data_IF_230474375238
#
_entry.id   IF_230474375238
#
_cell.length_a   1.000
_cell.length_b   1.000
_cell.length_c   1.000
_cell.angle_alpha   90.00
_cell.angle_beta   90.00
_cell.angle_gamma   90.00
#
_symmetry.space_group_name_H-M   'P 1'
#
loop_
_entity.id
_entity.type
_entity.pdbx_description
1 polymer ?
#
# COMPACT_ATOMS: atom_id res chain seq x y z
N UNK A 1 2.20 37.61 -19.06
CA UNK A 1 2.74 36.40 -18.55
C UNK A 1 1.93 35.85 -17.88
N UNK A 2 1.43 34.96 -17.85
CA UNK A 2 0.75 34.08 -16.65
C UNK A 2 1.81 32.56 -16.15
N UNK A 3 1.96 32.36 -15.08
CA UNK A 3 2.29 31.12 -14.37
C UNK A 3 1.16 30.24 -14.39
N UNK A 4 1.72 28.95 -15.29
CA UNK A 4 0.36 27.79 -15.52
C UNK A 4 1.29 26.84 -15.08
N UNK A 5 0.94 25.82 -13.63
CA UNK A 5 1.47 24.86 -13.28
C UNK A 5 0.82 23.24 -14.46
N UNK A 6 1.37 22.47 -14.81
CA UNK A 6 1.36 21.73 -15.44
C UNK A 6 1.29 20.16 -14.63
N UNK A 7 -0.05 19.46 -14.15
CA UNK A 7 0.43 18.28 -13.48
C UNK A 7 -0.06 17.26 -13.47
N UNK A 8 0.81 16.59 -14.66
CA UNK A 8 0.51 15.29 -15.23
C UNK A 8 0.08 13.93 -14.48
N UNK A 9 -0.72 13.17 -14.51
CA UNK A 9 -0.69 11.91 -13.18
C UNK A 9 -1.88 10.89 -14.05
N UNK A 10 -1.88 9.69 -13.42
CA UNK A 10 -3.03 8.67 -13.77
C UNK A 10 -4.35 9.19 -12.97
N UNK A 11 -3.44 9.68 -11.81
CA UNK A 11 -4.81 10.19 -11.00
C UNK A 11 -5.98 8.62 -10.78
N UNK A 12 -5.43 7.72 -10.07
CA UNK A 12 -5.72 6.62 -9.84
C UNK A 12 -6.75 5.82 -8.33
N UNK A 13 -7.15 6.22 -8.17
CA UNK A 13 -8.09 7.63 -7.84
C UNK A 13 -7.38 8.59 -7.80
N UNK A 14 -7.61 10.23 -7.69
CA UNK A 14 -7.23 11.55 -7.52
C UNK A 14 -7.73 11.32 -6.16
N UNK A 15 -6.77 11.86 -5.13
CA UNK A 15 -6.51 11.56 -3.69
C UNK A 15 -6.08 13.07 -3.40
N UNK A 16 -6.46 13.46 -1.63
CA UNK A 16 -5.74 14.61 -1.29
C UNK A 16 -4.93 15.46 -1.17
N UNK A 17 -3.92 14.23 -1.38
CA UNK A 17 -2.43 14.11 -1.54
C UNK A 17 -1.59 15.43 -2.65
N UNK A 18 -2.80 14.67 -4.29
CA UNK A 18 -2.83 15.72 -5.14
C UNK A 18 -3.11 16.72 -4.79
N UNK A 19 -4.36 17.00 -4.42
CA UNK A 19 -4.89 18.51 -4.49
C UNK A 19 -4.02 19.20 -3.64
N UNK A 20 -3.99 19.03 -2.17
CA UNK A 20 -2.71 19.71 -1.18
C UNK A 20 -1.23 19.72 -2.01
N UNK A 21 -0.46 19.11 -2.59
CA UNK A 21 0.58 19.48 -3.51
C UNK A 21 0.30 20.50 -4.43
N UNK A 22 -0.58 20.13 -5.24
CA UNK A 22 -1.14 21.32 -5.93
C UNK A 22 -1.18 22.86 -5.44
N UNK A 23 -2.57 22.87 -4.44
CA UNK A 23 -2.63 23.75 -3.94
C UNK A 23 -1.47 24.74 -3.38
N UNK A 24 -0.74 24.01 -2.95
CA UNK A 24 1.06 24.86 -1.99
C UNK A 24 1.73 25.00 -3.60
N UNK A 25 1.94 23.86 -4.13
CA UNK A 25 2.85 24.48 -5.07
C UNK A 25 2.47 26.08 -5.91
N UNK A 26 1.11 25.94 -6.20
CA UNK A 26 0.30 27.39 -6.80
C UNK A 26 0.51 28.08 -6.13
N UNK A 27 0.40 28.18 -4.44
CA UNK A 27 0.88 29.42 -3.19
C UNK A 27 2.62 29.59 -3.57
N UNK A 28 3.11 28.65 -3.54
CA UNK A 28 4.79 28.67 -2.98
C UNK A 28 5.04 29.82 -4.35
N UNK A 29 4.83 28.97 -5.68
CA UNK A 29 5.59 29.58 -7.01
C UNK A 29 4.47 30.55 -7.85
N UNK A 30 3.29 30.91 -6.80
CA UNK A 30 2.07 32.14 -7.46
C UNK A 30 1.48 31.86 -8.89
N UNK A 31 1.60 30.77 -8.75
CA UNK A 31 0.92 30.09 -10.33
C UNK A 31 -0.23 30.85 -10.29
N UNK A 32 -0.65 31.28 -11.43
CA UNK A 32 -2.43 32.02 -11.91
C UNK A 32 -3.39 30.70 -11.98
N UNK A 33 -2.78 29.95 -12.62
CA UNK A 33 -3.27 28.52 -12.16
C UNK A 33 -3.00 27.07 -12.40
N UNK A 34 -3.28 25.96 -11.99
CA UNK A 34 -2.68 24.48 -12.28
C UNK A 34 -3.91 23.97 -13.24
N UNK A 35 -3.30 23.03 -13.86
CA UNK A 35 -4.08 22.33 -15.34
C UNK A 35 -3.76 20.69 -14.70
N UNK A 36 -4.72 20.12 -13.70
CA UNK A 36 -4.43 18.29 -13.59
C UNK A 36 -4.73 17.62 -15.14
N UNK A 37 -4.30 17.18 -15.38
CA UNK A 37 -4.19 16.60 -16.70
C UNK A 37 -3.71 14.95 -16.17
N UNK A 38 -4.91 13.86 -16.29
CA UNK A 38 -5.41 12.88 -16.54
C UNK A 38 -4.80 12.25 -17.69
N UNK A 39 -4.28 10.66 -17.35
CA UNK A 39 -2.91 10.42 -18.59
C UNK A 39 -4.11 9.34 -19.41
N UNK A 40 -4.45 9.45 -20.63
CA UNK A 40 -5.16 8.17 -21.18
C UNK A 40 -4.38 7.18 -20.79
N UNK A 41 -3.55 7.13 -21.58
CA UNK A 41 -1.98 5.65 -21.01
C UNK A 41 -1.34 6.10 -21.07
N UNK A 42 -1.05 5.65 -19.63
CA UNK A 42 0.71 6.38 -18.73
C UNK A 42 1.63 5.47 -19.65
N UNK A 43 2.71 6.19 -20.51
CA UNK A 43 3.51 5.11 -20.67
C UNK A 43 4.75 4.62 -20.45
N UNK A 44 5.19 4.90 -19.19
CA UNK A 44 5.63 4.75 -17.61
C UNK A 44 5.33 3.27 -17.11
N UNK A 45 4.27 3.13 -16.51
CA UNK A 45 3.38 2.56 -15.59
C UNK A 45 1.89 1.62 -16.43
N UNK A 46 1.76 0.65 -16.42
CA UNK A 46 0.88 0.00 -16.66
C UNK A 46 -0.42 0.56 -15.31
N UNK A 47 -1.25 1.01 -15.89
CA UNK A 47 -2.65 0.84 -15.02
C UNK A 47 -3.21 -0.49 -14.38
N UNK A 48 -3.34 -0.20 -12.92
CA UNK A 48 -3.43 -1.44 -12.34
C UNK A 48 -4.73 -2.22 -12.60
N UNK A 49 -4.84 -3.62 -12.64
CA UNK A 49 -5.95 -4.25 -13.25
C UNK A 49 -7.29 -3.73 -12.18
N UNK A 50 -8.03 -3.97 -12.88
CA UNK A 50 -9.55 -3.31 -12.48
C UNK A 50 -10.02 -1.38 -11.84
N UNK A 51 -8.90 -0.82 -12.38
CA UNK A 51 -8.77 0.65 -12.61
C UNK A 51 -9.73 0.78 -14.06
N UNK A 52 -10.67 2.36 -13.73
CA UNK A 52 -11.25 2.84 -14.78
C UNK A 52 -10.83 3.27 -15.76
N UNK A 53 -11.17 3.15 -16.95
CA UNK A 53 -11.18 4.17 -18.17
C UNK A 53 -10.65 5.76 -17.78
N UNK A 54 -9.95 6.41 -18.82
CA UNK A 54 -9.78 7.77 -18.92
C UNK A 54 -10.69 8.79 -18.62
N UNK A 55 -12.06 8.41 -19.30
CA UNK A 55 -13.18 9.12 -19.37
C UNK A 55 -13.66 9.63 -17.71
N UNK A 56 -13.46 8.07 -16.98
CA UNK A 56 -14.02 7.99 -15.08
C UNK A 56 -12.77 8.71 -14.47
N UNK A 57 -11.49 8.68 -15.09
CA UNK A 57 -10.79 9.26 -14.42
C UNK A 57 -10.99 10.29 -14.09
N UNK A 58 -11.08 11.42 -15.35
CA UNK A 58 -11.33 12.47 -15.72
C UNK A 58 -12.61 13.02 -14.79
N UNK A 59 -13.46 12.39 -14.84
CA UNK A 59 -14.58 12.79 -14.35
C UNK A 59 -14.43 12.95 -12.53
N UNK A 60 -13.80 11.93 -12.24
CA UNK A 60 -13.01 11.72 -10.62
C UNK A 60 -12.12 12.70 -9.96
N UNK A 61 -11.18 13.10 -11.41
CA UNK A 61 -10.32 14.51 -11.17
C UNK A 61 -11.58 15.74 -11.12
N UNK A 62 -12.27 15.77 -11.99
CA UNK A 62 -13.12 17.38 -11.46
C UNK A 62 -14.04 17.04 -10.30
N UNK A 63 -14.16 15.93 -9.57
CA UNK A 63 -15.00 16.11 -8.41
C UNK A 63 -13.81 16.28 -7.18
N UNK A 64 -12.52 15.90 -7.04
CA UNK A 64 -11.35 16.05 -6.27
C UNK A 64 -11.02 17.46 -6.45
N UNK A 65 -11.09 18.35 -7.50
CA UNK A 65 -10.98 19.72 -7.54
C UNK A 65 -11.96 20.91 -7.22
N UNK A 66 -13.24 20.37 -7.38
CA UNK A 66 -14.34 21.00 -6.74
C UNK A 66 -14.08 21.97 -5.91
N UNK A 67 -14.71 23.14 -5.84
CA UNK A 67 -14.16 23.99 -5.07
C UNK A 67 -13.01 24.87 -4.91
N UNK A 68 -11.75 23.91 -5.27
CA UNK A 68 -10.79 24.63 -5.63
C UNK A 68 -10.41 25.99 -6.41
N UNK A 69 -10.33 26.94 -6.15
CA UNK A 69 -9.93 28.33 -7.07
C UNK A 69 -8.21 28.03 -7.80
N UNK A 70 -8.60 28.41 -9.26
CA UNK A 70 -7.22 28.20 -9.58
C UNK A 70 -6.98 27.30 -10.40
N UNK A 71 -7.65 25.71 -10.22
CA UNK A 71 -7.48 24.35 -10.85
C UNK A 71 -8.20 24.14 -11.80
N UNK A 72 -7.87 23.46 -12.71
CA UNK A 72 -8.58 23.21 -13.78
C UNK A 72 -8.36 21.77 -14.10
N UNK A 73 -9.14 20.73 -14.35
CA UNK A 73 -8.84 19.47 -15.70
C UNK A 73 -8.83 19.82 -16.84
N UNK A 74 -7.84 19.25 -17.57
CA UNK A 74 -7.79 19.88 -18.85
C UNK A 74 -7.67 17.44 -19.74
N UNK A 75 -8.51 17.70 -20.65
CA UNK A 75 -8.80 16.57 -21.90
C UNK A 75 -7.62 16.57 -22.81
N UNK A 76 -6.65 17.10 -22.90
CA UNK A 76 -5.75 17.21 -23.55
C UNK A 76 -4.86 15.80 -24.19
N UNK A 77 -4.41 15.35 -23.03
CA UNK A 77 -4.03 13.29 -23.34
C UNK A 77 -5.26 12.24 -23.59
N UNK A 78 -6.54 13.26 -23.06
CA UNK A 78 -7.53 11.93 -23.42
C UNK A 78 -8.11 11.82 -24.84
N UNK A 79 -8.21 13.43 -25.52
CA UNK A 79 -8.46 13.91 -26.73
C UNK A 79 -7.13 13.41 -27.47
N UNK A 80 -6.31 13.31 -27.23
CA UNK A 80 -4.74 12.76 -28.26
C UNK A 80 -4.34 11.08 -28.58
N UNK A 81 -4.81 10.61 -29.39
CA UNK A 81 -4.44 9.19 -29.56
C UNK A 81 -3.22 9.22 -29.04
N UNK A 82 -3.19 7.54 -28.52
CA UNK A 82 -1.75 6.84 -28.00
C UNK A 82 -1.32 7.25 -26.78
N UNK A 83 -0.01 7.03 -26.10
CA UNK A 83 0.24 6.61 -25.43
C UNK A 83 0.95 8.53 -24.61
N UNK A 84 0.38 8.88 -23.02
CA UNK A 84 0.58 10.17 -22.88
C UNK A 84 1.91 10.86 -22.48
N UNK A 85 2.46 10.77 -23.80
CA UNK A 85 4.28 11.35 -23.46
C UNK A 85 3.98 12.90 -22.83
N UNK A 86 4.77 13.51 -21.84
CA UNK A 86 4.78 15.00 -21.12
C UNK A 86 5.40 15.70 -22.37
N UNK A 87 6.28 15.11 -23.30
CA UNK A 87 6.96 16.06 -24.12
C UNK A 87 5.78 16.86 -25.12
N UNK A 88 4.63 15.83 -25.84
CA UNK A 88 4.04 16.30 -26.81
C UNK A 88 2.52 17.16 -26.34
N UNK A 89 2.53 16.44 -24.47
CA UNK A 89 1.69 17.84 -23.71
C UNK A 89 2.25 18.93 -23.58
N UNK A 90 3.55 18.84 -23.80
CA UNK A 90 4.00 20.50 -23.65
C UNK A 90 4.18 21.22 -24.40
N UNK A 91 4.02 20.89 -25.51
CA UNK A 91 4.03 21.11 -26.83
C UNK A 91 2.97 21.60 -27.83
N UNK A 92 1.97 20.93 -27.44
CA UNK A 92 0.20 21.34 -27.56
C UNK A 92 0.03 22.24 -26.32
N UNK A 93 0.54 22.59 -24.94
CA UNK A 93 0.13 23.52 -24.15
C UNK A 93 1.08 24.78 -24.77
N UNK A 94 2.09 24.70 -25.05
CA UNK A 94 2.54 25.92 -25.69
C UNK A 94 2.11 26.45 -27.21
N UNK A 95 1.26 25.93 -27.59
CA UNK A 95 0.82 26.39 -28.98
C UNK A 95 -0.73 27.12 -28.46
N UNK A 96 -1.33 26.54 -27.25
CA UNK A 96 -2.39 27.29 -26.49
C UNK A 96 -2.10 28.16 -25.62
N UNK A 97 -1.04 28.46 -24.85
CA UNK A 97 -0.21 29.33 -24.20
C UNK A 97 0.96 29.79 -24.44
N UNK A 98 1.57 30.30 -25.38
CA UNK A 98 2.20 30.66 -26.66
C UNK A 98 3.45 31.60 -25.47
N UNK A 99 2.80 32.89 -24.79
CA UNK A 99 3.24 34.02 -23.87
C UNK A 99 3.65 33.41 -22.58
N UNK A 100 2.72 32.13 -22.10
CA UNK A 100 2.92 32.15 -20.60
C UNK A 100 4.32 31.23 -20.17
N UNK A 101 4.50 31.06 -18.72
CA UNK A 101 5.16 30.49 -18.20
C UNK A 101 4.88 28.57 -17.63
N UNK A 102 5.21 27.67 -18.45
CA UNK A 102 5.01 26.53 -17.86
C UNK A 102 5.62 26.12 -16.60
N UNK A 103 5.22 25.38 -15.35
CA UNK A 103 6.12 24.62 -14.59
C UNK A 103 5.10 23.46 -14.82
N UNK A 104 6.24 22.50 -14.85
CA UNK A 104 5.84 21.14 -14.78
C UNK A 104 5.90 20.59 -13.38
N UNK A 105 4.77 20.00 -12.72
CA UNK A 105 4.73 19.90 -11.11
C UNK A 105 4.97 18.19 -11.35
N UNK A 106 5.74 17.60 -10.53
CA UNK A 106 5.87 16.30 -10.52
C UNK A 106 6.64 15.55 -9.07
N UNK A 107 6.07 14.21 -8.61
CA UNK A 107 6.35 13.83 -7.68
C UNK A 107 7.77 13.55 -7.34
N UNK A 108 8.48 13.30 -6.56
CA UNK A 108 10.00 12.69 -6.65
C UNK A 108 10.40 11.46 -6.69
N UNK A 109 9.60 10.73 -7.49
CA UNK A 109 10.03 9.66 -8.30
C UNK A 109 10.20 9.88 -9.35
N UNK A 110 9.20 10.54 -10.02
CA UNK A 110 9.16 11.23 -11.34
C UNK A 110 10.61 12.35 -11.39
N UNK A 111 10.57 13.03 -10.70
CA UNK A 111 12.16 13.42 -10.57
C UNK A 111 12.91 12.69 -10.93
N UNK A 112 13.40 11.90 -9.89
CA UNK A 112 14.64 11.06 -9.99
C UNK A 112 14.97 10.53 -11.05
N UNK A 113 13.66 10.02 -12.14
CA UNK A 113 13.77 9.13 -13.25
C UNK A 113 13.47 9.97 -14.21
N UNK A 114 13.61 11.30 -14.25
CA UNK A 114 13.59 12.72 -15.12
C UNK A 114 14.19 12.30 -16.41
N UNK A 115 15.47 11.92 -16.19
CA UNK A 115 16.50 11.61 -17.33
C UNK A 115 15.99 10.29 -18.34
N UNK A 116 15.35 9.51 -17.70
CA UNK A 116 14.68 8.01 -18.55
C UNK A 116 13.34 8.59 -19.28
N UNK A 117 12.64 10.14 -19.17
CA UNK A 117 11.27 10.08 -19.91
C UNK A 117 11.87 10.40 -21.26
N UNK A 118 10.97 10.57 -22.37
CA UNK A 118 11.34 10.64 -23.40
C UNK A 118 11.56 12.09 -23.64
N UNK A 119 12.25 12.77 -24.69
CA UNK A 119 13.23 13.82 -24.79
C UNK A 119 13.20 14.25 -23.55
N UNK A 120 13.73 14.66 -22.94
CA UNK A 120 13.69 15.51 -21.24
C UNK A 120 14.15 16.66 -21.33
N UNK A 121 15.17 17.03 -22.78
CA UNK A 121 15.87 18.35 -23.38
C UNK A 121 14.72 19.00 -23.56
N UNK A 122 13.57 18.15 -24.27
CA UNK A 122 12.59 19.18 -24.83
C UNK A 122 11.98 19.55 -23.69
N UNK A 123 12.05 18.76 -22.53
CA UNK A 123 10.86 18.87 -21.67
C UNK A 123 11.34 20.40 -21.01
N UNK A 124 12.37 20.40 -20.72
CA UNK A 124 13.37 21.07 -20.17
C UNK A 124 13.17 22.55 -21.02
N UNK A 125 13.55 22.53 -22.17
CA UNK A 125 13.73 23.80 -22.69
C UNK A 125 11.63 23.91 -22.44
N UNK A 126 10.73 23.19 -22.56
CA UNK A 126 9.14 24.14 -22.74
C UNK A 126 8.50 24.60 -21.58
N UNK A 127 9.14 23.91 -20.19
CA UNK A 127 8.73 24.36 -19.55
C UNK A 127 9.76 24.05 -18.17
N UNK A 128 9.51 24.82 -16.50
CA UNK A 128 9.91 24.55 -16.21
C UNK A 128 10.25 23.75 -14.92
N UNK A 129 11.03 22.72 -14.85
CA UNK A 129 10.80 21.40 -13.61
C UNK A 129 10.19 21.74 -12.54
N UNK A 130 9.46 21.15 -11.84
CA UNK A 130 9.36 20.93 -10.37
C UNK A 130 9.14 19.81 -9.56
N UNK A 131 10.07 19.31 -9.08
CA UNK A 131 9.69 18.85 -8.01
C UNK A 131 8.84 18.88 -6.45
N UNK A 132 7.98 18.03 -6.72
CA UNK A 132 7.02 18.49 -4.86
C UNK A 132 7.39 17.51 -4.44
N UNK A 133 8.22 17.66 -3.54
CA UNK A 133 9.24 16.97 -2.47
C UNK A 133 8.52 16.68 -1.38
N UNK A 134 8.43 15.18 -0.48
CA UNK A 134 7.81 15.14 0.96
C UNK A 134 8.14 15.70 1.49
N UNK A 135 8.29 16.33 2.46
CA UNK A 135 8.99 17.26 3.77
C UNK A 135 9.69 16.22 4.58
N UNK A 136 9.04 14.79 4.94
CA UNK A 136 10.29 13.90 5.47
C UNK A 136 11.33 13.53 4.65
N UNK A 137 11.70 13.77 3.85
CA UNK A 137 13.02 13.60 2.43
C UNK A 137 14.28 13.65 4.18
N UNK A 138 14.68 12.64 4.25
CA UNK A 138 15.69 12.36 4.82
C UNK A 138 16.91 12.62 4.70
N UNK A 139 18.29 12.56 4.99
CA UNK A 139 19.13 13.51 4.55
C UNK A 139 20.02 12.41 3.28
N UNK A 140 19.22 11.17 3.08
CA UNK A 140 19.97 10.81 1.65
C UNK A 140 19.20 10.95 0.65
N UNK A 141 17.74 11.43 0.80
CA UNK A 141 17.11 11.79 -0.02
C UNK A 141 17.01 12.84 -0.49
N UNK A 142 17.78 13.63 0.27
CA UNK A 142 17.31 15.25 0.07
C UNK A 142 19.40 15.69 -0.03
N UNK A 143 20.19 14.44 -0.14
CA UNK A 143 21.29 14.91 -1.29
C UNK A 143 20.90 14.25 -2.34
N UNK A 144 20.10 12.95 -3.08
CA UNK A 144 19.43 12.48 -4.00
C UNK A 144 18.80 13.86 -5.12
N UNK A 145 18.16 14.77 -3.98
CA UNK A 145 17.45 15.73 -5.00
C UNK A 145 18.41 16.65 -5.46
N UNK A 146 19.20 17.27 -4.53
CA UNK A 146 20.35 18.17 -4.62
C UNK A 146 20.84 17.76 -5.90
N UNK A 147 21.60 16.44 -5.78
CA UNK A 147 22.54 16.28 -7.20
C UNK A 147 21.63 15.82 -8.14
N UNK A 148 20.60 15.63 -8.64
CA UNK A 148 19.27 15.56 -9.58
C UNK A 148 19.19 16.92 -9.95
N UNK A 149 19.24 17.91 -9.22
CA UNK A 149 18.77 19.35 -9.96
C UNK A 149 20.15 19.67 -10.40
N UNK A 150 21.51 19.40 -9.83
CA UNK A 150 22.77 20.18 -10.19
C UNK A 150 22.73 19.24 -11.48
N UNK A 151 22.49 17.95 -11.62
CA UNK A 151 22.82 17.76 -12.90
C UNK A 151 21.79 18.08 -14.20
N UNK A 152 20.72 18.22 -13.75
CA UNK A 152 19.54 18.86 -14.63
C UNK A 152 19.77 20.57 -14.87
N UNK A 153 20.54 21.38 -14.05
CA UNK A 153 20.87 22.34 -14.55
C UNK A 153 22.25 22.04 -15.42
N UNK A 154 22.95 21.16 -15.48
CA UNK A 154 24.49 21.34 -15.94
C UNK A 154 24.22 20.53 -17.40
N UNK A 155 22.97 19.84 -17.34
CA UNK A 155 22.90 18.88 -18.67
C UNK A 155 22.29 20.04 -20.02
N UNK A 156 20.77 20.24 -18.88
CA UNK A 156 20.03 21.11 -19.71
C UNK A 156 19.86 22.64 -19.97
N UNK A 157 20.76 23.40 -18.73
CA UNK A 157 20.63 24.68 -18.55
C UNK A 157 19.79 25.45 -17.86
N UNK A 158 19.10 24.57 -17.21
CA UNK A 158 17.78 25.06 -17.02
C UNK A 158 17.61 24.63 -15.12
N UNK A 159 17.62 25.25 -13.71
CA UNK A 159 17.91 24.90 -12.81
C UNK A 159 16.41 24.38 -12.07
N UNK A 160 15.99 23.15 -11.77
CA UNK A 160 14.81 22.60 -11.17
C UNK A 160 14.20 23.50 -10.12
N UNK A 161 12.74 23.17 -9.93
CA UNK A 161 12.54 23.87 -8.41
C UNK A 161 12.46 22.70 -7.79
N UNK A 162 12.72 22.57 -6.31
CA UNK A 162 12.46 21.69 -5.31
C UNK A 162 11.74 22.24 -4.24
N UNK A 163 10.67 21.84 -4.52
CA UNK A 163 9.73 22.67 -3.28
C UNK A 163 9.86 21.47 -2.26
N UNK A 164 9.95 21.78 -1.17
CA UNK A 164 9.84 21.16 0.34
C UNK A 164 7.99 21.48 0.20
N UNK A 165 7.15 20.07 0.64
CA UNK A 165 6.01 20.45 0.31
C UNK A 165 5.18 19.40 1.77
N UNK A 166 5.28 20.31 2.94
CA UNK A 166 4.16 19.30 4.01
C UNK A 166 2.27 18.94 3.39
N UNK A 167 2.57 17.99 2.21
CA UNK A 167 1.34 17.58 2.09
C UNK A 167 1.50 16.32 2.44
N UNK A 168 -0.27 15.78 2.89
CA UNK A 168 -0.76 14.38 3.02
C UNK A 168 0.27 13.31 2.46
N UNK A 169 1.16 11.96 2.65
CA UNK A 169 1.55 10.87 2.33
C UNK A 169 0.83 10.13 1.69
N UNK A 170 0.25 10.35 1.26
CA UNK A 170 -0.49 9.17 0.09
C UNK A 170 0.01 8.81 -0.99
N UNK A 171 -0.30 7.75 -2.13
CA UNK A 171 -0.07 7.37 -3.23
C UNK A 171 -1.74 6.70 -3.36
N UNK A 172 -1.70 6.85 -4.92
CA UNK A 172 -3.21 5.86 -5.47
C UNK A 172 -3.15 4.88 -5.02
N UNK A 173 -1.89 3.97 -4.87
CA UNK A 173 -2.09 2.49 -4.70
C UNK A 173 -2.44 2.23 -3.33
N UNK A 174 -1.80 3.27 -2.20
CA UNK A 174 -2.63 3.37 -0.74
C UNK A 174 -4.05 3.76 -0.45
N UNK A 175 -4.55 4.72 -1.55
CA UNK A 175 -6.11 4.87 -2.18
C UNK A 175 -7.03 3.80 -1.69
N UNK A 176 -6.10 2.95 -3.06
CA UNK A 176 -7.07 2.17 -3.30
C UNK A 176 -7.18 0.76 -2.07
N UNK A 177 -6.16 0.45 -1.38
CA UNK A 177 -6.17 -0.04 -0.08
C UNK A 177 -7.33 0.49 0.56
N UNK A 178 -7.13 1.14 0.78
CA UNK A 178 -8.18 2.14 2.16
C UNK A 178 -9.44 2.09 1.70
N UNK A 179 -10.06 2.01 0.31
CA UNK A 179 -11.29 1.68 -0.21
C UNK A 179 -11.62 0.75 -0.58
N UNK A 180 -10.56 -0.65 -0.92
CA UNK A 180 -10.71 -1.63 -0.32
C UNK A 180 -11.48 -2.35 1.19
N UNK A 181 -11.13 -1.48 2.21
CA UNK A 181 -11.10 -1.93 3.31
C UNK A 181 -12.43 -0.93 4.25
N UNK A 182 -12.98 0.24 3.19
CA UNK A 182 -14.05 1.09 3.58
C UNK A 182 -13.84 2.08 4.68
N UNK A 183 -12.32 2.33 4.45
CA UNK A 183 -11.45 3.98 5.45
C UNK A 183 -11.11 4.55 4.77
N UNK A 184 -10.99 4.74 3.38
CA UNK A 184 -10.61 5.65 2.49
C UNK A 184 -11.25 7.41 2.65
N UNK A 185 -12.06 7.72 3.55
CA UNK A 185 -12.75 9.42 3.66
C UNK A 185 -11.82 10.38 3.97
N UNK A 186 -10.71 9.65 4.96
CA UNK A 186 -9.97 10.88 5.52
C UNK A 186 -8.73 11.45 3.99
N UNK A 187 -8.86 10.47 3.26
CA UNK A 187 -7.89 10.29 1.86
C UNK A 187 -8.43 10.49 0.74
N UNK A 188 -9.70 10.77 0.41
CA UNK A 188 -10.40 11.68 -0.76
C UNK A 188 -11.74 12.08 -0.48
N UNK A 189 -11.60 13.22 -1.53
CA UNK A 189 -12.71 14.14 -1.39
C UNK A 189 -14.51 13.00 -1.38
N UNK A 190 -15.22 13.83 -0.83
CA UNK A 190 -16.25 13.12 0.00
C UNK A 190 -16.96 12.33 -1.86
N UNK A 191 -17.36 13.47 -2.64
CA UNK A 191 -17.85 13.25 -4.09
C UNK A 191 -17.01 12.64 -5.14
N UNK A 192 -15.52 12.36 -4.60
CA UNK A 192 -14.98 11.33 -5.31
C UNK A 192 -15.44 9.65 -4.49
N UNK A 193 -15.29 10.33 -3.48
CA UNK A 193 -15.62 8.75 -2.53
C UNK A 193 -16.93 8.52 -3.06
N UNK A 194 -18.24 8.84 -2.86
CA UNK A 194 -19.73 8.72 -3.17
C UNK A 194 -19.61 8.59 -5.03
N UNK A 195 -19.21 8.94 -6.10
CA UNK A 195 -18.67 8.28 -7.39
C UNK A 195 -18.51 7.03 -7.12
N UNK A 196 -17.56 6.62 -6.45
CA UNK A 196 -16.42 5.00 -6.16
C UNK A 196 -17.83 4.24 -6.02
N UNK A 197 -17.96 4.94 -4.98
CA UNK A 197 -19.13 3.70 -4.27
C UNK A 197 -20.46 3.26 -5.41
N UNK A 198 -20.84 4.63 -5.70
CA UNK A 198 -22.23 4.22 -6.60
C UNK A 198 -22.08 3.65 -7.80
N UNK A 199 -21.03 3.86 -8.15
CA UNK A 199 -20.10 3.07 -10.00
C UNK A 199 -19.57 1.59 -9.50
N UNK A 200 -19.11 1.52 -8.15
CA UNK A 200 -18.52 0.19 -7.58
C UNK A 200 -16.93 -0.24 -8.37
N UNK A 201 -16.35 1.58 -8.51
CA UNK A 201 -14.99 1.60 -9.30
C UNK A 201 -13.94 0.75 -8.13
N UNK A 202 -13.34 0.20 -9.19
CA UNK A 202 -11.82 0.12 -7.67
C UNK A 202 -12.33 -1.50 -7.16
N UNK A 203 -13.23 -2.27 -7.34
CA UNK A 203 -13.99 -3.17 -6.61
C UNK A 203 -14.45 -3.06 -5.56
N UNK A 204 -15.11 -1.80 -5.16
CA UNK A 204 -15.58 -1.34 -3.92
C UNK A 204 -17.18 -2.18 -4.11
N UNK A 205 -17.22 -2.60 -3.37
CA UNK A 205 -18.63 -3.61 -3.40
C UNK A 205 -18.44 -5.16 -3.94
N UNK A 206 -17.41 -5.08 -4.47
CA UNK A 206 -17.21 -6.63 -5.27
C UNK A 206 -17.75 -7.65 -4.45
N UNK A 207 -17.84 -9.03 -5.05
CA UNK A 207 -18.58 -10.00 -4.59
C UNK A 207 -16.93 -11.08 -4.27
N UNK A 208 -16.51 -10.89 -2.71
CA UNK A 208 -15.20 -11.33 -2.73
C UNK A 208 -15.47 -12.76 -1.76
N UNK A 209 -16.43 -13.12 -1.11
CA UNK A 209 -17.29 -13.60 -0.93
C UNK A 209 -17.04 -15.46 -1.60
N UNK A 210 -16.57 -16.13 -1.19
CA UNK A 210 -16.21 -17.65 -1.16
C UNK A 210 -15.54 -17.79 -2.82
N UNK A 211 -14.64 -16.68 -3.18
CA UNK A 211 -13.70 -16.85 -4.35
C UNK A 211 -12.97 -18.15 -4.54
N UNK A 212 -12.85 -18.54 -5.46
CA UNK A 212 -11.78 -19.71 -5.51
C UNK A 212 -10.41 -19.16 -5.30
N UNK A 213 -9.64 -19.98 -4.80
CA UNK A 213 -7.95 -19.66 -4.16
C UNK A 213 -7.33 -19.05 -5.05
N UNK A 214 -7.58 -19.34 -6.44
CA UNK A 214 -6.23 -18.52 -7.35
C UNK A 214 -7.12 -17.09 -7.75
N UNK A 215 -8.50 -16.83 -7.62
CA UNK A 215 -8.50 -15.18 -7.24
C UNK A 215 -8.43 -14.52 -6.25
N UNK A 216 -8.83 -15.09 -4.97
CA UNK A 216 -8.73 -14.91 -3.71
C UNK A 216 -7.33 -14.54 -3.47
N UNK A 217 -6.14 -15.30 -3.66
CA UNK A 217 -4.87 -15.36 -3.96
C UNK A 217 -4.42 -14.07 -4.83
N UNK A 218 -4.80 -13.40 -5.87
CA UNK A 218 -4.52 -12.42 -6.78
C UNK A 218 -4.89 -11.27 -6.00
N UNK A 219 -6.20 -10.69 -5.05
CA UNK A 219 -6.82 -10.08 -4.87
C UNK A 219 -6.00 -10.01 -3.44
N UNK A 220 -5.70 -10.91 -2.76
CA UNK A 220 -4.72 -10.42 -1.34
C UNK A 220 -3.22 -10.23 -1.93
N UNK A 221 -2.63 -10.66 -2.83
CA UNK A 221 -1.36 -10.58 -3.16
C UNK A 221 -1.23 -8.96 -3.84
N UNK A 222 -2.86 -8.37 -4.28
CA UNK A 222 -2.77 -6.70 -4.75
C UNK A 222 -2.61 -5.64 -3.58
N UNK A 223 -2.92 -6.20 -2.22
CA UNK A 223 -3.23 -5.42 -1.42
C UNK A 223 -2.13 -5.74 -0.15
N UNK A 224 -1.14 -6.44 -0.22
CA UNK A 224 0.36 -6.18 -0.30
C UNK A 224 1.21 -5.48 -0.69
N UNK A 225 2.22 -5.18 0.13
CA UNK A 225 3.80 -4.21 -0.38
C UNK A 225 4.25 -5.21 -0.80
N UNK A 226 5.03 -4.78 -2.47
CA UNK A 226 5.59 -5.66 -3.51
C UNK A 226 6.78 -6.80 -2.57
N UNK A 227 7.08 -6.06 -2.00
CA UNK A 227 8.48 -6.97 -1.24
C UNK A 227 7.84 -7.91 0.26
N UNK A 228 6.37 -7.88 0.22
CA UNK A 228 5.94 -8.65 1.01
C UNK A 228 5.02 -9.56 0.37
N UNK A 229 4.94 -10.04 -1.45
CA UNK A 229 4.12 -10.57 -1.97
C UNK A 229 4.74 -12.22 -1.94
N UNK A 230 6.01 -12.24 -1.56
CA UNK A 230 6.90 -13.37 -1.90
C UNK A 230 6.25 -13.87 -0.38
N UNK A 231 6.93 -13.46 0.89
CA UNK A 231 6.29 -14.06 1.80
C UNK A 231 5.05 -14.48 2.26
N UNK A 232 4.13 -13.82 1.53
CA UNK A 232 2.81 -13.93 1.84
C UNK A 232 2.55 -15.61 0.81
N UNK A 233 3.23 -15.53 -0.07
CA UNK A 233 2.88 -17.04 -0.82
C UNK A 233 3.69 -17.69 -0.32
N UNK A 234 4.77 -17.61 0.40
CA UNK A 234 5.77 -18.41 0.97
C UNK A 234 4.92 -18.72 2.47
N UNK A 235 4.25 -17.97 3.01
CA UNK A 235 3.54 -18.72 3.94
C UNK A 235 2.29 -19.48 3.60
N UNK A 236 1.41 -19.21 2.44
CA UNK A 236 0.07 -19.91 2.30
C UNK A 236 0.95 -21.57 1.76
N UNK A 237 1.73 -21.49 0.82
CA UNK A 237 2.54 -22.91 0.74
C UNK A 237 3.08 -23.64 1.56
N UNK A 238 4.03 -22.98 2.32
CA UNK A 238 4.60 -23.72 4.13
C UNK A 238 3.42 -24.59 4.51
N UNK A 239 1.83 -23.86 5.15
CA UNK A 239 1.16 -23.94 5.47
C UNK A 239 0.30 -25.77 4.98
N UNK A 240 0.21 -25.23 3.50
CA UNK A 240 0.00 -26.21 2.71
C UNK A 240 0.44 -27.59 2.99
N UNK A 241 2.09 -27.32 3.15
CA UNK A 241 2.83 -28.52 3.76
C UNK A 241 3.01 -29.25 4.43
N UNK A 242 2.54 -28.25 5.61
CA UNK A 242 2.61 -29.19 7.26
C UNK A 242 0.90 -29.02 7.21
N UNK A 243 0.38 -28.89 6.72
CA UNK A 243 -1.32 -29.44 6.86
C UNK A 243 -1.55 -30.84 6.25
N UNK A 244 -1.17 -30.88 5.57
CA UNK A 244 -0.65 -32.06 4.97
C UNK A 244 0.17 -32.70 5.47
N UNK A 245 0.98 -32.93 5.97
CA UNK A 245 1.98 -33.96 7.22
C UNK A 245 1.34 -34.08 8.20
N UNK A 246 0.88 -33.05 8.96
CA UNK A 246 -0.22 -33.03 10.57
C UNK A 246 -1.66 -33.50 10.07
N UNK A 247 -2.41 -33.69 8.87
CA UNK A 247 -3.72 -34.09 9.04
C UNK A 247 -4.57 -32.73 9.21
N UNK A 248 -3.86 -31.22 9.03
CA UNK A 248 -5.22 -30.02 8.85
C UNK A 248 -5.83 -30.13 7.23
N UNK A 249 -6.76 -29.23 7.08
CA UNK A 249 -7.29 -29.48 5.34
C UNK A 249 -6.25 -28.43 4.83
N UNK A 250 -6.42 -28.59 3.78
CA UNK A 250 -5.15 -28.16 3.07
C UNK A 250 -5.70 -26.57 2.29
N UNK A 251 -6.63 -26.69 2.39
CA UNK A 251 -7.58 -25.48 1.70
C UNK A 251 -7.44 -24.56 2.31
N UNK A 252 -7.88 -24.98 3.77
CA UNK A 252 -8.30 -24.36 4.86
C UNK A 252 -7.22 -23.48 5.23
N UNK A 253 -5.66 -24.42 5.19
CA UNK A 253 -4.43 -23.85 5.58
C UNK A 253 -3.71 -22.34 4.22
N UNK A 254 -3.93 -23.37 3.29
CA UNK A 254 -3.58 -22.26 1.87
C UNK A 254 -4.50 -21.00 2.16
N UNK A 255 -5.97 -20.53 2.34
CA UNK A 255 -6.64 -19.38 2.63
C UNK A 255 -6.27 -18.78 3.62
N UNK A 256 -6.41 -19.58 4.66
CA UNK A 256 -5.62 -18.51 5.81
C UNK A 256 -3.84 -18.34 5.69
N UNK A 257 -3.45 -18.80 5.17
CA UNK A 257 -1.24 -18.49 5.02
C UNK A 257 -1.69 -16.87 3.73
N UNK A 258 -2.74 -17.14 2.86
CA UNK A 258 -2.14 -16.30 1.88
C UNK A 258 -2.84 -14.82 2.62
N UNK A 259 -4.09 -14.94 3.55
CA UNK A 259 -4.79 -14.03 4.37
C UNK A 259 -4.07 -13.60 5.30
N UNK A 260 -3.10 -14.21 6.00
CA UNK A 260 -2.58 -13.85 7.59
C UNK A 260 -2.46 -12.92 7.83
N UNK A 261 -1.74 -11.72 6.67
CA UNK A 261 -0.93 -10.41 6.92
C UNK A 261 -1.76 -9.64 5.89
N UNK A 262 -2.97 -9.75 5.08
CA UNK A 262 -3.43 -8.92 4.22
C UNK A 262 -3.85 -7.60 4.55
N UNK A 263 -4.06 -6.98 5.88
CA UNK A 263 -3.54 -5.32 6.05
C UNK A 263 -2.32 -4.95 6.79
N UNK A 264 -1.36 -6.15 6.78
CA UNK A 264 0.03 -5.41 7.17
C UNK A 264 0.50 -4.47 6.94
N UNK A 265 -0.08 -3.68 5.33
CA UNK A 265 0.28 -2.44 4.31
C UNK A 265 -0.13 -1.46 5.18
N UNK A 266 -1.44 -1.59 6.30
CA UNK A 266 -1.89 -0.29 6.91
C UNK A 266 -0.64 0.43 7.61
N UNK A 267 -1.00 1.44 7.92
CA UNK A 267 0.18 2.04 9.04
C UNK A 267 -1.03 1.88 10.27
N UNK A 268 -0.11 2.20 11.45
CA UNK A 268 -0.51 1.92 12.95
C UNK A 268 -1.94 3.04 13.04
N UNK A 269 -2.18 4.00 12.46
CA UNK A 269 -3.09 4.74 12.37
C UNK A 269 -4.55 4.07 11.46
N UNK A 270 -4.51 3.77 10.63
CA UNK A 270 -4.81 3.14 9.56
C UNK A 270 -5.62 1.66 10.34
N UNK A 271 -4.71 0.81 11.05
CA UNK A 271 -5.12 -0.30 11.52
C UNK A 271 -5.96 0.51 12.82
N UNK A 272 -5.75 1.17 13.71
CA UNK A 272 -6.89 1.73 14.81
C UNK A 272 -7.90 2.13 13.92
N UNK A 273 -8.08 2.93 12.45
CA UNK A 273 -9.30 3.38 12.68
C UNK A 273 -10.12 1.94 11.57
N UNK A 274 -9.66 1.10 11.58
CA UNK A 274 -9.75 0.28 11.04
C UNK A 274 -11.02 -1.02 11.84
N UNK A 275 -10.13 -0.81 13.04
CA UNK A 275 -10.70 -1.36 14.56
C UNK A 275 -11.53 -0.77 14.65
N UNK A 276 -11.89 0.52 14.85
CA UNK A 276 -13.09 1.67 15.01
C UNK A 276 -13.91 1.21 14.55
N UNK A 277 -13.70 1.28 12.86
CA UNK A 277 -14.66 1.71 12.22
C UNK A 277 -15.39 -0.01 12.08
N UNK A 278 -14.65 -1.15 11.80
CA UNK A 278 -15.19 -2.60 12.34
C UNK A 278 -15.65 -2.54 13.60
N UNK A 279 -15.68 -1.79 14.86
CA UNK A 279 -15.62 -2.06 16.13
C UNK A 279 -15.26 -3.26 16.65
N UNK A 280 -14.23 -3.96 16.44
CA UNK A 280 -13.34 -5.27 16.58
C UNK A 280 -13.13 -4.79 17.91
N UNK A 281 -13.33 -6.29 19.08
CA UNK A 281 -12.95 -6.46 20.06
C UNK A 281 -11.92 -6.53 20.27
N UNK A 282 -11.04 -5.57 20.84
CA UNK A 282 -9.34 -5.43 21.21
C UNK A 282 -8.79 -5.12 22.64
N UNK A 283 -7.90 -5.48 23.22
CA UNK A 283 -7.65 -5.31 24.45
C UNK A 283 -6.95 -4.01 24.18
N UNK A 284 -6.56 -2.88 25.22
CA UNK A 284 -6.27 -1.66 25.41
C UNK A 284 -4.58 -2.14 24.93
N UNK A 285 -4.19 -3.09 25.32
CA UNK A 285 -2.50 -3.13 24.80
C UNK A 285 -2.71 -3.87 23.48
N UNK A 286 -3.46 -4.61 22.82
CA UNK A 286 -3.79 -4.88 21.33
C UNK A 286 -3.40 -3.59 20.90
N UNK A 287 -4.44 -2.46 20.85
CA UNK A 287 -4.81 -1.40 20.19
C UNK A 287 -3.76 -0.21 20.19
N UNK A 288 -3.13 -0.56 21.25
CA UNK A 288 -1.49 0.14 21.35
C UNK A 288 -0.83 -0.06 20.76
N UNK A 289 -0.44 -1.80 20.36
CA UNK A 289 0.90 -2.76 19.75
C UNK A 289 0.32 -2.82 17.90
N UNK A 290 0.34 -1.71 16.85
CA UNK A 290 0.00 -1.73 15.46
C UNK A 290 0.47 -2.97 15.00
N UNK A 291 1.68 -4.43 15.55
CA UNK A 291 2.49 -4.89 15.28
C UNK A 291 1.13 -6.27 15.90
N UNK A 292 0.36 -6.32 17.00
CA UNK A 292 -1.10 -6.80 16.92
C UNK A 292 -2.19 -6.86 16.10
N UNK A 293 -2.42 -5.75 15.73
CA UNK A 293 -3.72 -4.82 15.15
C UNK A 293 -3.71 -5.39 13.94
N UNK A 294 -2.56 -6.04 12.60
CA UNK A 294 -3.06 -6.62 11.74
C UNK A 294 -3.46 -7.96 12.03
N UNK A 295 -3.75 -8.74 13.39
CA UNK A 295 -3.88 -10.13 13.29
C UNK A 295 -5.19 -9.83 13.48
N UNK A 296 -5.93 -8.99 14.34
CA UNK A 296 -7.30 -9.22 14.58
C UNK A 296 -7.54 -8.26 13.17
N UNK A 297 -7.67 -7.14 12.49
CA UNK A 297 -8.05 -6.62 11.28
C UNK A 297 -7.96 -7.43 10.62
N UNK A 298 -7.09 -8.69 10.32
CA UNK A 298 -6.78 -9.02 9.29
C UNK A 298 -7.94 -10.47 8.96
N UNK A 299 -8.06 -11.14 10.59
CA UNK A 299 -9.39 -11.92 11.16
C UNK A 299 -10.42 -11.22 10.61
N UNK A 300 -10.53 -9.88 10.81
CA UNK A 300 -12.15 -9.76 10.47
C UNK A 300 -11.75 -9.22 9.44
N UNK A 301 -11.25 -8.82 8.16
CA UNK A 301 -11.06 -8.79 6.91
C UNK A 301 -11.60 -10.11 6.29
N UNK A 302 -10.79 -11.33 6.81
CA UNK A 302 -11.38 -12.42 6.39
C UNK A 302 -13.00 -13.14 6.45
N UNK A 303 -13.31 -12.99 7.61
CA UNK A 303 -14.49 -13.17 8.25
C UNK A 303 -15.89 -12.16 7.02
N UNK A 304 -15.24 -10.99 6.65
CA UNK A 304 -16.60 -9.78 6.36
C UNK A 304 -16.36 -9.56 5.55
N UNK A 305 -15.16 -9.42 4.67
CA UNK A 305 -14.83 -9.27 3.11
C UNK A 305 -14.48 -10.71 2.18
N UNK A 306 -14.00 -11.43 2.63
CA UNK A 306 -13.87 -13.10 2.39
C UNK A 306 -15.10 -13.79 2.32
N UNK A 307 -15.57 -14.23 3.34
CA UNK A 307 -16.32 -15.39 4.04
C UNK A 307 -15.91 -16.24 4.52
N UNK A 308 -14.70 -16.21 4.92
CA UNK A 308 -14.20 -17.71 5.46
C UNK A 308 -14.67 -18.23 6.92
N UNK A 309 -14.51 -19.15 6.61
CA UNK A 309 -15.05 -20.06 7.79
C UNK A 309 -14.14 -20.03 9.42
N UNK A 310 -14.60 -20.36 10.65
CA UNK A 310 -14.25 -19.72 11.50
C UNK A 310 -13.21 -20.30 11.69
N UNK A 311 -12.06 -21.45 11.36
CA UNK A 311 -11.03 -22.38 11.25
C UNK A 311 -9.81 -21.34 10.72
N UNK A 312 -10.53 -20.66 9.71
CA UNK A 312 -9.54 -20.24 8.65
C UNK A 312 -9.07 -18.70 9.65
N UNK A 313 -10.40 -18.44 10.07
CA UNK A 313 -10.73 -16.98 10.86
C UNK A 313 -9.85 -16.34 12.19
N UNK A 314 -9.89 -17.68 12.46
CA UNK A 314 -9.05 -17.78 14.12
C UNK A 314 -7.79 -18.26 14.13
N UNK A 315 -7.22 -18.85 12.77
CA UNK A 315 -6.00 -19.03 12.65
C UNK A 315 -5.17 -17.66 12.51
N UNK A 316 -6.19 -16.80 11.40
CA UNK A 316 -5.12 -15.79 10.98
C UNK A 316 -5.40 -14.79 12.04
N UNK A 317 -6.48 -14.67 13.35
CA UNK A 317 -6.39 -13.81 14.40
C UNK A 317 -5.43 -13.82 15.46
N UNK A 318 -5.14 -15.27 15.44
CA UNK A 318 -3.78 -15.65 16.30
C UNK A 318 -2.40 -16.02 16.18
N UNK A 319 -2.64 -15.65 14.52
CA UNK A 319 -0.71 -16.28 14.04
C UNK A 319 0.34 -15.09 14.63
N UNK A 320 -0.06 -14.37 15.06
CA UNK A 320 1.08 -13.45 15.80
C UNK A 320 1.39 -13.59 17.11
N UNK A 321 0.42 -13.88 18.14
CA UNK A 321 0.93 -14.16 19.65
C UNK A 321 0.36 -15.62 19.99
N UNK A 322 -0.61 -16.41 18.95
CA UNK A 322 -0.92 -17.85 19.49
C UNK A 322 -1.77 -17.54 20.70
N UNK A 323 -2.15 -18.85 21.61
CA UNK A 323 -3.08 -18.75 22.24
C UNK A 323 -3.28 -20.30 23.23
N UNK A 324 -3.41 -20.21 24.10
CA UNK A 324 -3.81 -21.33 25.19
C UNK A 324 -4.95 -22.23 24.09
N UNK A 325 -4.51 -23.51 23.77
CA UNK A 325 -5.29 -24.75 23.28
C UNK A 325 -5.64 -24.22 22.12
N UNK A 326 -4.48 -24.14 20.82
CA UNK A 326 -4.30 -23.76 19.94
C UNK A 326 -5.21 -25.03 18.74
N UNK A 327 -6.15 -25.09 18.09
CA UNK A 327 -6.40 -25.37 17.11
C UNK A 327 -4.78 -26.16 16.06
N UNK A 328 -5.10 -27.07 15.27
CA UNK A 328 -3.80 -27.86 14.63
C UNK A 328 -3.93 -26.48 13.53
N UNK A 329 -4.78 -25.84 12.96
CA UNK A 329 -4.37 -25.20 11.85
C UNK A 329 -4.07 -23.68 12.52
N UNK A 330 -4.29 -23.35 13.50
CA UNK A 330 -4.10 -21.94 14.26
C UNK A 330 -2.07 -22.24 14.54
N UNK A 331 -1.87 -23.27 14.87
CA UNK A 331 -0.28 -23.65 15.39
C UNK A 331 0.54 -23.76 13.65
N UNK A 332 0.03 -24.46 12.46
CA UNK A 332 0.30 -24.17 11.22
C UNK A 332 0.46 -22.91 10.46
N UNK A 333 -0.63 -21.96 11.06
CA UNK A 333 -0.58 -20.41 10.41
C UNK A 333 0.68 -19.87 11.13
N UNK A 334 0.40 -19.89 12.39
CA UNK A 334 1.11 -19.24 13.58
C UNK A 334 2.78 -19.67 13.02
N UNK A 335 3.26 -21.02 12.68
CA UNK A 335 4.85 -21.13 12.12
C UNK A 335 5.01 -21.49 11.06
N UNK A 336 4.67 -21.66 10.34
CA UNK A 336 4.22 -21.31 8.82
C UNK A 336 4.86 -19.65 8.70
N UNK A 337 4.23 -18.50 9.22
CA UNK A 337 4.36 -16.77 9.05
C UNK A 337 6.27 -17.24 9.61
N UNK A 338 6.88 -17.74 10.79
CA UNK A 338 7.98 -17.82 11.37
C UNK A 338 9.13 -18.47 10.53
N UNK A 339 8.48 -19.60 10.00
CA UNK A 339 9.80 -20.46 8.81
C UNK A 339 9.68 -20.72 7.43
N UNK A 340 8.62 -20.21 6.86
CA UNK A 340 8.85 -20.01 5.39
C UNK A 340 10.30 -19.74 4.58
N UNK A 341 10.27 -19.82 3.08
CA UNK A 341 11.33 -19.93 2.53
C UNK A 341 12.34 -19.13 2.83
N UNK A 342 11.33 -17.55 3.01
CA UNK A 342 12.12 -16.30 2.48
C UNK A 342 12.37 -15.83 4.29
N UNK A 343 12.19 -16.60 5.00
CA UNK A 343 12.33 -16.12 5.97
C UNK A 343 14.72 -16.56 6.38
N UNK A 344 14.89 -15.23 6.89
CA UNK A 344 16.51 -15.54 7.55
C UNK A 344 16.92 -15.01 8.19
N UNK A 345 16.79 -15.82 9.39
CA UNK A 345 17.63 -15.41 10.68
C UNK A 345 18.11 -16.04 11.71
N UNK A 346 18.87 -15.97 13.07
CA UNK A 346 19.43 -17.15 13.59
C UNK A 346 18.65 -17.73 14.21
N UNK A 347 18.93 -19.19 13.67
CA UNK A 347 17.80 -20.37 14.50
C UNK A 347 16.98 -20.46 13.65
N UNK A 348 16.99 -20.08 12.19
CA UNK A 348 15.36 -20.18 11.30
C UNK A 348 15.65 -21.90 10.89
N UNK A 349 16.75 -22.66 10.57
CA UNK A 349 17.18 -24.12 10.18
C UNK A 349 16.39 -24.80 11.63
N UNK A 350 16.74 -24.82 12.77
CA UNK A 350 16.64 -25.29 13.90
C UNK A 350 15.40 -25.36 14.21
N UNK A 351 14.37 -23.78 13.73
CA UNK A 351 13.28 -23.77 13.79
C UNK A 351 12.67 -25.02 13.25
N UNK A 352 12.89 -25.41 11.62
CA UNK A 352 12.76 -25.55 10.45
C UNK A 352 12.50 -27.28 10.70
N UNK A 353 13.70 -27.52 11.00
CA UNK A 353 14.01 -29.25 11.62
C UNK A 353 12.86 -29.51 12.92
N UNK A 354 12.73 -28.69 14.00
CA UNK A 354 11.93 -28.84 15.11
C UNK A 354 10.08 -29.00 14.61
N UNK A 355 10.00 -28.12 13.96
CA UNK A 355 8.46 -28.37 13.20
C UNK A 355 8.59 -29.95 12.58
N UNK A 356 9.48 -29.74 11.63
CA UNK A 356 9.27 -30.75 10.62
C UNK A 356 9.35 -32.38 11.50
N UNK A 357 9.90 -31.86 12.70
CA UNK A 357 9.68 -33.51 13.41
C UNK A 357 8.32 -33.41 14.39
N UNK A 358 8.49 -32.41 15.09
CA UNK A 358 7.30 -32.08 15.63
C UNK A 358 6.30 -30.99 16.00
N UNK A 359 5.34 -30.87 15.38
CA UNK A 359 4.76 -29.18 15.04
C UNK A 359 4.33 -28.72 16.50
N UNK A 360 4.31 -29.39 18.03
CA UNK A 360 4.24 -28.76 19.34
C UNK A 360 5.69 -28.27 19.77
N UNK A 361 6.49 -29.25 19.59
CA UNK A 361 8.17 -28.76 20.14
C UNK A 361 8.20 -27.39 18.68
N UNK A 362 8.05 -27.35 17.68
CA UNK A 362 8.28 -26.36 16.61
C UNK A 362 7.74 -24.67 16.76
N UNK A 363 6.31 -25.03 16.83
CA UNK A 363 5.44 -24.13 17.77
C UNK A 363 5.92 -23.51 19.12
N UNK A 364 6.14 -24.68 20.46
CA UNK A 364 7.27 -23.52 21.74
C UNK A 364 8.30 -23.55 21.19
N UNK A 365 8.95 -23.34 20.79
CA UNK A 365 10.62 -23.08 20.26
C UNK A 365 10.01 -21.63 19.18
N UNK A 366 9.37 -21.64 18.65
CA UNK A 366 8.92 -20.53 17.58
C UNK A 366 8.20 -19.40 19.10
N UNK A 367 7.28 -19.64 19.79
CA UNK A 367 6.85 -18.75 20.56
C UNK A 367 8.86 -18.27 21.87
N UNK A 368 9.09 -19.34 22.13
CA UNK A 368 10.37 -18.94 23.01
C UNK A 368 11.34 -18.26 22.50
N UNK A 369 11.44 -18.15 21.10
CA UNK A 369 12.70 -17.44 20.06
C UNK A 369 11.47 -15.65 20.06
N UNK A 370 10.49 -15.81 20.12
CA UNK A 370 9.65 -14.51 20.47
C UNK A 370 9.77 -13.78 21.17
N UNK A 371 9.70 -14.18 22.41
CA UNK A 371 9.88 -14.00 23.55
C UNK A 371 11.27 -13.60 24.35
N UNK A 372 12.11 -14.29 23.74
CA UNK A 372 13.73 -13.81 24.01
C UNK A 372 13.86 -12.44 22.98
N UNK A 373 13.31 -12.56 21.96
CA UNK A 373 13.28 -11.43 21.20
C UNK A 373 13.02 -9.68 21.94
N UNK A 374 11.91 -10.37 22.48
CA UNK A 374 11.20 -9.37 22.83
C UNK A 374 11.55 -8.76 24.14
N UNK A 375 11.96 -9.60 24.92
CA UNK A 375 12.72 -9.12 26.09
C UNK A 375 14.12 -8.96 26.06
N UNK A 376 14.93 -8.80 24.90
CA UNK A 376 15.97 -8.31 24.44
C UNK A 376 15.84 -6.50 24.08
N UNK A 377 14.70 -6.73 23.75
CA UNK A 377 14.57 -5.31 23.25
C UNK A 377 13.52 -4.43 24.08
N UNK A 378 13.31 -5.13 25.79
CA UNK A 378 12.58 -4.36 26.49
C UNK A 378 11.74 -4.11 26.36
N UNK A 379 10.67 -4.93 25.32
CA UNK A 379 9.20 -4.94 25.16
C UNK A 379 8.66 -6.07 25.45
N UNK A 380 7.18 -5.57 26.15
CA UNK A 380 6.65 -6.57 26.91
C UNK A 380 5.72 -7.91 25.87
N UNK A 381 5.32 -9.01 26.44
CA UNK A 381 4.90 -9.94 25.83
C UNK A 381 3.41 -9.96 25.92
N UNK A 382 2.91 -10.48 25.04
CA UNK A 382 1.54 -10.30 25.46
C UNK A 382 1.01 -11.45 26.19
N UNK A 383 -0.02 -11.40 26.80
CA UNK A 383 -0.56 -12.38 27.60
C UNK A 383 -1.03 -13.77 26.58
N UNK A 384 -1.49 -13.62 26.01
CA UNK A 384 -1.94 -14.71 25.03
C UNK A 384 -0.76 -15.78 24.49
N UNK A 385 0.48 -14.99 24.16
CA UNK A 385 1.61 -15.79 24.11
C UNK A 385 2.12 -16.40 25.16
N UNK A 386 2.24 -15.71 26.33
CA UNK A 386 1.96 -16.63 27.68
C UNK A 386 1.74 -17.42 27.85
N UNK A 387 0.56 -17.42 27.59
CA UNK A 387 -0.62 -18.82 27.69
C UNK A 387 -0.72 -20.08 26.81
N UNK A 388 -0.51 -19.44 25.58
CA UNK A 388 0.22 -20.32 24.50
C UNK A 388 1.59 -21.30 25.02
N UNK A 389 2.41 -20.80 25.41
CA UNK A 389 3.60 -21.52 25.76
C UNK A 389 3.29 -22.33 27.19
N UNK A 390 2.61 -21.83 28.35
CA UNK A 390 2.22 -22.89 29.31
C UNK A 390 1.91 -23.48 28.48
N UNK A 391 0.69 -23.60 28.30
CA UNK A 391 -0.01 -24.74 27.79
C UNK A 391 0.63 -25.82 26.98
N UNK A 392 1.32 -25.00 26.05
CA UNK A 392 2.03 -26.38 25.47
C UNK A 392 3.09 -26.61 26.45
N UNK A 393 3.63 -26.28 27.19
CA UNK A 393 4.32 -27.23 28.20
C UNK A 393 4.22 -28.24 29.15
N UNK A 394 2.42 -27.66 29.52
CA UNK A 394 1.69 -28.99 30.14
C UNK A 394 1.42 -29.86 28.98
N UNK A 395 0.73 -29.82 27.90
CA UNK A 395 0.50 -31.08 27.35
C UNK A 395 1.20 -32.11 26.90
N UNK A 396 2.65 -31.20 27.04
CA UNK A 396 3.92 -32.08 26.42
C UNK A 396 3.92 -33.16 27.40
N UNK A 397 3.68 -32.50 28.95
CA UNK A 397 4.21 -33.31 30.08
C UNK A 397 2.94 -34.07 30.74
N UNK A 398 2.50 -34.27 29.95
CA UNK A 398 0.88 -35.32 30.20
C UNK A 398 1.40 -36.54 29.29
N UNK A 399 1.50 -37.80 29.48
CA UNK A 399 1.99 -39.29 28.88
C UNK A 399 0.87 -39.57 28.28
#
# INVERSE_FOLDING_TARGET
MARIGVYGGSFNPPHLGHIFAARKARQLLGLGKILLIPAAIPPHKAVAEGSPDGETRFALTQLAIAGETGMEVSRIELDRPGPSYTVDTLRELRESYPQDELYLLMGTDMFLSFFQWREPEAIAALAVPVCMARVRADAALSAQLLAQQEKMEAVFGVRPIVLQNDCLEISSTEARRLLFFGIADEVLHPDVLAMIERERLYGVGGAYHALPFADLRRVSLSLHKEKRRAHAQGVSDTAVLLAKKYGADETDAARAGILHDITKALSPAQQQKLVDHWKLPVSPFEYAQAKLLHAKTGAAAAARIFGENNAVVSAIDYHTTGRAHMTLLEKIIYIADYMEPNRDFPGVDRLREAVWRDLDEGVLLGIDMTLEQLAKKGQPACADSLAARDWLIQTRKEP
#
